data_IF_279326178724
#
_entry.id   IF_279326178724
#
_cell.length_a   1.000
_cell.length_b   1.000
_cell.length_c   1.000
_cell.angle_alpha   90.00
_cell.angle_beta   90.00
_cell.angle_gamma   90.00
#
_symmetry.space_group_name_H-M   'P 1'
#
loop_
_entity.id
_entity.type
_entity.pdbx_description
1 polymer ?
#
# COMPACT_ATOMS: atom_id res chain seq x y z
N UNK A 1 11.62 -11.51 -9.58
CA UNK A 1 11.43 -12.79 -10.54
C UNK A 1 10.97 -13.93 -9.84
N UNK A 2 9.42 -14.45 -10.56
CA UNK A 2 8.16 -15.19 -10.00
C UNK A 2 8.69 -16.15 -11.52
N UNK A 3 8.63 -17.38 -10.70
CA UNK A 3 8.47 -18.80 -12.20
C UNK A 3 7.33 -19.58 -11.50
N UNK A 4 6.40 -19.75 -12.52
CA UNK A 4 5.42 -20.60 -12.24
C UNK A 4 5.76 -22.12 -12.61
N UNK A 5 4.71 -23.16 -12.26
CA UNK A 5 4.58 -24.22 -12.22
C UNK A 5 4.83 -25.38 -13.75
N UNK A 6 4.59 -24.18 -14.62
CA UNK A 6 4.78 -24.85 -16.25
C UNK A 6 6.24 -24.01 -16.70
N UNK A 7 7.21 -23.34 -15.73
CA UNK A 7 8.45 -22.97 -16.50
C UNK A 7 8.49 -21.26 -16.38
N UNK A 8 7.10 -20.49 -16.84
CA UNK A 8 7.22 -19.33 -17.19
C UNK A 8 8.14 -18.50 -16.02
N UNK A 9 8.32 -17.21 -17.09
CA UNK A 9 8.78 -16.16 -15.53
C UNK A 9 8.23 -15.13 -16.00
N UNK A 10 7.91 -14.26 -14.86
CA UNK A 10 7.26 -12.99 -14.60
C UNK A 10 8.55 -12.42 -13.89
N UNK A 11 9.06 -11.15 -14.51
CA UNK A 11 10.01 -10.23 -13.86
C UNK A 11 8.95 -8.78 -13.93
N UNK A 12 8.49 -8.07 -12.52
CA UNK A 12 7.95 -7.37 -11.66
C UNK A 12 8.01 -6.69 -10.88
N UNK A 13 8.14 -5.21 -10.89
CA UNK A 13 8.24 -4.68 -9.89
C UNK A 13 7.17 -3.95 -8.76
N UNK A 14 6.07 -4.58 -9.42
CA UNK A 14 4.79 -4.21 -9.17
C UNK A 14 4.36 -5.18 -7.99
N UNK A 15 4.02 -4.53 -6.91
CA UNK A 15 3.73 -5.24 -5.70
C UNK A 15 2.34 -5.99 -6.09
N UNK A 16 1.36 -5.71 -6.54
CA UNK A 16 0.12 -5.95 -6.31
C UNK A 16 -0.11 -7.03 -7.99
N UNK A 17 1.05 -7.33 -8.50
CA UNK A 17 1.26 -8.26 -9.64
C UNK A 17 2.20 -9.64 -9.33
N UNK A 18 3.26 -9.28 -7.78
CA UNK A 18 3.53 -9.91 -7.33
C UNK A 18 2.70 -10.96 -6.35
N UNK A 19 1.57 -10.48 -5.17
CA UNK A 19 1.10 -10.81 -4.73
C UNK A 19 -0.03 -11.62 -5.37
N UNK A 20 -0.39 -11.42 -6.43
CA UNK A 20 -1.65 -11.86 -7.35
C UNK A 20 -0.73 -13.58 -7.37
N UNK A 21 0.47 -13.82 -8.09
CA UNK A 21 0.59 -14.94 -8.93
C UNK A 21 1.37 -15.67 -7.18
N UNK A 22 1.28 -15.06 -6.11
CA UNK A 22 1.54 -15.88 -4.72
C UNK A 22 0.10 -16.59 -4.44
N UNK A 23 0.58 -17.93 -4.71
CA UNK A 23 -0.73 -18.86 -4.10
C UNK A 23 -0.42 -18.41 -2.43
N UNK A 24 -1.49 -18.14 -1.84
CA UNK A 24 -1.27 -17.52 -0.47
C UNK A 24 -2.98 -18.02 -0.09
N UNK A 25 -2.71 -19.20 0.33
CA UNK A 25 -3.66 -20.14 0.96
C UNK A 25 -4.58 -20.09 2.28
N UNK A 26 -3.72 -19.06 3.11
CA UNK A 26 -4.25 -18.61 4.50
C UNK A 26 -4.73 -16.80 4.56
N UNK A 27 -6.49 -17.43 4.92
CA UNK A 27 -7.41 -16.12 4.90
C UNK A 27 -7.28 -14.77 5.09
N UNK A 28 -6.29 -14.53 6.34
CA UNK A 28 -5.68 -13.33 6.83
C UNK A 28 -4.63 -12.84 5.80
N UNK A 29 -4.33 -13.96 5.16
CA UNK A 29 -2.62 -13.19 3.66
C UNK A 29 -3.79 -13.26 2.50
N UNK A 30 -5.05 -14.06 1.89
CA UNK A 30 -5.84 -13.64 0.76
C UNK A 30 -6.43 -12.08 1.15
N UNK A 31 -6.57 -11.45 1.97
CA UNK A 31 -7.17 -10.15 2.57
C UNK A 31 -5.85 -9.18 2.13
N UNK A 32 -5.02 -9.54 2.51
CA UNK A 32 -3.27 -8.52 2.18
C UNK A 32 -3.23 -8.85 0.55
N UNK A 33 -3.87 -9.38 -0.20
CA UNK A 33 -3.52 -9.60 -1.56
C UNK A 33 -4.84 -8.83 -1.83
N UNK A 34 -5.69 -9.26 -1.93
CA UNK A 34 -7.01 -7.83 -2.12
C UNK A 34 -6.86 -6.90 -1.58
N UNK A 35 -6.15 -6.34 -0.79
CA UNK A 35 -5.60 -4.97 -0.49
C UNK A 35 -4.85 -4.68 -1.27
N UNK A 36 -4.02 -4.95 -1.98
CA UNK A 36 -3.03 -4.71 -2.62
C UNK A 36 -3.72 -4.42 -4.44
N UNK A 37 -4.59 -5.48 -4.61
CA UNK A 37 -5.71 -5.26 -5.83
C UNK A 37 -6.47 -4.05 -5.96
N UNK A 38 -7.45 -4.08 -4.86
CA UNK A 38 -8.01 -2.60 -4.32
C UNK A 38 -7.61 -1.27 -5.02
N UNK A 39 -6.14 -1.58 -3.99
CA UNK A 39 -5.41 0.15 -4.40
C UNK A 39 -4.87 0.20 -5.58
N UNK A 40 -4.55 -1.15 -6.58
CA UNK A 40 -4.32 -0.46 -8.31
C UNK A 40 -5.26 -0.03 -9.02
N UNK A 41 -6.38 -1.41 -8.28
CA UNK A 41 -7.73 -0.80 -9.07
C UNK A 41 -8.12 0.83 -9.01
N UNK A 42 -8.58 1.36 -7.59
CA UNK A 42 -9.30 2.54 -7.20
C UNK A 42 -7.90 3.52 -7.80
N UNK A 43 -6.29 3.23 -7.47
CA UNK A 43 -5.49 4.60 -7.39
C UNK A 43 -4.22 4.65 -8.50
N UNK A 44 -3.64 3.19 -8.33
CA UNK A 44 -3.07 2.80 -9.45
C UNK A 44 -1.50 3.18 -9.12
N UNK A 45 -1.32 3.51 -7.78
CA UNK A 45 -0.25 3.73 -6.84
C UNK A 45 -0.04 3.32 -5.42
N UNK A 46 0.98 2.84 -5.07
CA UNK A 46 0.88 2.33 -3.36
C UNK A 46 0.23 1.39 -3.39
N UNK A 47 0.54 0.21 -4.00
CA UNK A 47 0.25 -1.02 -3.68
C UNK A 47 1.20 -1.62 -3.19
N UNK A 48 2.53 -1.59 -3.56
CA UNK A 48 3.27 -2.15 -2.03
C UNK A 48 3.45 -1.07 -0.63
N UNK A 49 3.25 -0.37 -0.64
CA UNK A 49 3.09 0.60 0.45
C UNK A 49 2.29 -0.13 1.38
N UNK A 50 1.11 0.37 0.65
CA UNK A 50 -0.42 -0.30 1.68
C UNK A 50 -0.13 -1.71 2.21
N UNK A 51 0.40 -2.07 1.76
CA UNK A 51 0.27 -3.69 2.25
C UNK A 51 1.81 -3.33 3.65
N UNK A 52 2.79 -2.82 2.98
CA UNK A 52 3.40 -2.77 3.76
C UNK A 52 3.26 -1.97 5.58
N UNK A 53 2.38 -0.75 5.11
CA UNK A 53 1.63 -0.24 5.95
C UNK A 53 0.25 -1.03 6.70
N UNK A 54 0.15 -2.09 6.17
CA UNK A 54 -0.93 -3.15 7.03
C UNK A 54 -0.61 -3.62 8.03
N UNK A 55 0.84 -4.87 7.66
CA UNK A 55 1.50 -5.49 8.34
C UNK A 55 2.48 -4.50 9.34
N UNK A 56 2.61 -3.40 9.31
CA UNK A 56 3.03 -2.78 10.42
C UNK A 56 1.92 -2.62 11.26
N UNK A 57 0.56 -2.23 11.16
CA UNK A 57 0.26 -2.04 11.81
C UNK A 57 -0.31 -3.34 12.74
N UNK A 58 -0.79 -4.30 11.97
CA UNK A 58 -0.99 -5.90 12.93
C UNK A 58 0.42 -6.01 13.33
N UNK A 59 1.54 -5.68 13.14
CA UNK A 59 2.68 -6.21 14.10
C UNK A 59 2.30 -5.00 15.45
N UNK A 60 2.73 -3.88 15.08
CA UNK A 60 1.88 -2.85 16.52
C UNK A 60 0.58 -3.37 17.65
N UNK A 61 -0.42 -3.95 16.83
CA UNK A 61 -1.36 -4.41 17.42
C UNK A 61 -1.25 -5.61 18.42
N UNK A 62 -0.38 -6.58 17.46
CA UNK A 62 0.02 -7.93 18.19
C UNK A 62 0.79 -7.62 19.73
N UNK A 63 1.65 -6.46 19.59
CA UNK A 63 2.95 -5.73 20.43
C UNK A 63 1.31 -5.32 21.18
N UNK A 64 0.62 -5.22 21.42
CA UNK A 64 -0.70 -4.01 22.14
C UNK A 64 -1.38 -4.96 22.73
N UNK A 65 -1.51 -6.36 22.55
CA UNK A 65 -2.49 -7.50 22.69
C UNK A 65 -1.52 -8.16 23.52
N UNK A 66 -0.13 -8.38 23.37
CA UNK A 66 1.05 -8.72 24.24
C UNK A 66 0.53 -8.72 25.51
N UNK A 67 0.76 -6.95 25.47
CA UNK A 67 0.39 -6.42 27.37
C UNK A 67 -1.19 -5.98 27.38
N UNK A 68 -1.93 -6.97 26.60
CA UNK A 68 -3.26 -7.17 27.65
C UNK A 68 -4.58 -6.10 27.31
N UNK A 69 -3.76 -5.15 26.39
CA UNK A 69 -5.24 -4.29 25.45
C UNK A 69 -5.51 -4.82 24.56
N UNK A 70 -7.66 -4.68 24.95
CA UNK A 70 -8.12 -5.23 24.62
C UNK A 70 -8.29 -4.78 23.23
N UNK A 71 -8.36 -6.00 21.89
CA UNK A 71 -8.44 -5.66 20.28
C UNK A 71 -9.54 -4.60 20.18
N UNK A 72 -10.95 -3.81 20.70
CA UNK A 72 -11.55 -3.26 20.33
C UNK A 72 -11.25 -1.73 20.90
N UNK A 73 -10.18 -1.69 21.93
CA UNK A 73 -9.10 -0.47 22.42
C UNK A 73 -8.44 0.29 21.15
N UNK A 74 -8.07 -1.10 20.74
CA UNK A 74 -6.97 -0.71 19.44
C UNK A 74 -7.47 -0.37 18.40
N UNK A 75 -8.25 -0.81 18.29
CA UNK A 75 -9.09 -0.52 16.57
C UNK A 75 -9.55 0.61 17.02
N UNK A 76 -10.05 1.20 17.49
CA UNK A 76 -10.78 2.99 18.15
C UNK A 76 -9.63 3.57 18.29
N UNK A 77 -8.66 3.12 19.05
CA UNK A 77 -7.02 4.13 18.87
C UNK A 77 -6.79 4.29 17.40
N UNK A 78 -6.79 3.36 16.41
CA UNK A 78 -6.33 3.53 14.93
C UNK A 78 -7.24 3.99 14.30
N UNK A 79 -8.70 4.07 14.36
CA UNK A 79 -9.80 4.99 13.98
C UNK A 79 -9.47 6.43 14.13
N UNK A 80 -9.36 6.71 15.51
CA UNK A 80 -8.98 7.76 15.77
C UNK A 80 -7.78 8.87 15.33
N UNK A 81 -6.78 7.47 15.41
CA UNK A 81 -5.33 8.42 14.44
C UNK A 81 -5.28 8.69 12.98
N UNK A 82 -6.47 7.31 12.86
CA UNK A 82 -6.51 7.69 11.14
C UNK A 82 -7.42 8.75 10.70
N UNK A 83 -8.19 9.59 11.37
CA UNK A 83 -9.43 10.50 11.34
C UNK A 83 -8.21 11.93 11.55
N UNK A 84 -7.28 11.73 12.58
CA UNK A 84 -6.52 12.97 12.71
C UNK A 84 -5.15 12.97 11.73
N UNK A 85 -4.82 12.38 11.30
CA UNK A 85 -3.55 12.19 10.24
C UNK A 85 -4.62 12.32 8.67
N UNK A 86 -5.31 11.92 8.44
CA UNK A 86 -6.31 12.17 7.22
C UNK A 86 -6.73 13.82 7.36
N UNK A 87 -6.55 14.04 8.74
CA UNK A 87 -7.12 15.67 8.45
C UNK A 87 -5.72 16.79 8.24
N UNK A 88 -4.72 16.18 9.23
CA UNK A 88 -3.64 16.89 9.27
C UNK A 88 -2.70 16.64 7.21
N UNK A 89 -2.88 15.89 6.69
CA UNK A 89 -2.78 15.55 5.29
C UNK A 89 -3.04 17.01 4.43
N UNK A 90 -4.80 16.84 4.79
CA UNK A 90 -5.89 17.81 3.90
C UNK A 90 -5.69 19.18 4.05
N UNK A 91 -4.89 19.87 5.54
CA UNK A 91 -4.53 20.86 5.79
C UNK A 91 -3.13 21.22 5.30
N UNK A 92 -2.36 20.78 5.58
CA UNK A 92 -0.33 20.79 5.08
C UNK A 92 -0.11 19.90 4.35
N UNK A 93 -0.12 19.18 3.57
CA UNK A 93 0.54 18.48 2.82
C UNK A 93 0.13 18.19 1.55
N UNK A 94 -1.63 18.39 0.98
CA UNK A 94 -2.02 18.58 0.07
C UNK A 94 -1.92 20.00 -0.63
N UNK A 95 -1.81 19.54 -2.20
CA UNK A 95 -1.12 20.75 -3.01
C UNK A 95 -2.17 20.68 -4.19
N UNK A 96 -2.77 22.17 -4.26
CA UNK A 96 -3.87 22.04 -5.72
C UNK A 96 -3.31 21.77 -6.80
N UNK A 97 -4.05 20.81 -7.74
CA UNK A 97 -3.26 20.79 -9.31
C UNK A 97 -3.65 21.80 -10.09
N UNK A 98 -4.22 22.53 -10.00
CA UNK A 98 -4.29 24.12 -10.41
C UNK A 98 -2.78 25.13 -10.29
N UNK A 99 -2.17 24.86 -9.24
CA UNK A 99 -0.85 25.59 -8.99
C UNK A 99 0.45 24.46 -9.26
N UNK A 100 0.01 23.08 -9.67
CA UNK A 100 1.32 22.28 -10.24
C UNK A 100 2.00 22.64 -10.94
N UNK A 101 1.26 22.92 -12.29
CA UNK A 101 2.06 23.46 -13.83
C UNK A 101 2.58 22.23 -14.50
N UNK A 102 2.91 21.96 -15.77
CA UNK A 102 3.71 21.01 -16.12
C UNK A 102 4.70 20.72 -15.99
N UNK A 103 5.84 21.21 -14.94
CA UNK A 103 6.98 21.07 -14.17
C UNK A 103 6.27 19.90 -13.34
N UNK A 104 5.08 20.79 -12.60
CA UNK A 104 5.01 19.65 -11.16
C UNK A 104 4.51 18.22 -11.62
N UNK A 105 3.13 18.15 -12.66
CA UNK A 105 2.91 17.54 -13.65
C UNK A 105 4.40 16.02 -13.99
N UNK A 106 5.05 16.76 -14.78
CA UNK A 106 6.28 15.98 -15.28
C UNK A 106 7.27 15.34 -13.85
N UNK A 107 7.43 16.00 -12.91
CA UNK A 107 7.68 15.37 -11.65
C UNK A 107 6.96 14.27 -11.08
N UNK A 108 5.73 14.38 -11.09
CA UNK A 108 4.53 13.62 -10.19
C UNK A 108 4.72 12.58 -11.26
N UNK A 109 4.66 12.41 -12.48
CA UNK A 109 4.80 11.18 -13.46
C UNK A 109 6.28 10.39 -13.56
N UNK A 110 7.18 11.09 -13.22
CA UNK A 110 8.39 10.90 -12.69
C UNK A 110 8.84 9.65 -11.65
N UNK A 111 7.91 10.19 -10.50
CA UNK A 111 7.95 9.77 -9.38
C UNK A 111 7.55 8.39 -9.43
N UNK A 112 6.37 8.45 -10.02
CA UNK A 112 5.54 6.99 -10.55
C UNK A 112 5.73 5.76 -11.18
N UNK A 113 6.84 6.79 -11.94
CA UNK A 113 7.62 5.74 -13.02
C UNK A 113 9.15 5.26 -12.46
N UNK A 114 9.49 6.01 -11.60
CA UNK A 114 10.89 5.46 -10.69
C UNK A 114 11.05 4.33 -10.27
N UNK A 115 10.03 3.32 -9.87
CA UNK A 115 10.41 2.10 -9.45
C UNK A 115 10.24 0.76 -10.73
N UNK A 116 9.87 1.77 -11.84
CA UNK A 116 9.64 0.26 -12.76
C UNK A 116 10.35 0.72 -13.74
N UNK A 117 10.79 -0.68 -14.61
CA UNK A 117 11.64 -1.01 -15.34
C UNK A 117 11.01 -0.21 -17.34
N UNK A 118 11.59 0.93 -17.29
CA UNK A 118 11.19 2.32 -17.96
C UNK A 118 12.33 2.77 -18.54
N UNK A 119 12.76 2.33 -19.77
CA UNK A 119 14.07 3.13 -20.56
C UNK A 119 13.13 4.20 -20.92
N UNK A 120 13.94 5.27 -20.04
CA UNK A 120 13.52 6.65 -20.88
C UNK A 120 14.92 6.74 -21.38
#
# INVERSE_FOLDING_TARGET
>A
MLVDDVGDVTITNDGATILKLLDVEHPAGKILVQLAQLQDEEVGDGTTSVVILAAALLKGADELISRFVHPTTIINGYRLACREACKYIQEHLKMDVTKLGKQGLVSAARTAMSSKLINL
#
